data_IF_951599291874
#
_entry.id   IF_951599291874
#
_cell.length_a   1.000
_cell.length_b   1.000
_cell.length_c   1.000
_cell.angle_alpha   90.00
_cell.angle_beta   90.00
_cell.angle_gamma   90.00
#
_symmetry.space_group_name_H-M   'P 1'
#
loop_
_entity.id
_entity.type
_entity.pdbx_description
1 polymer ?
#
# COMPACT_ATOMS: atom_id res chain seq x y z
N UNK A 1 51.22 19.34 -24.27
CA UNK A 1 49.65 19.06 -24.33
C UNK A 1 48.58 17.93 -23.98
N UNK A 2 48.52 17.45 -22.30
CA UNK A 2 48.16 16.18 -22.23
C UNK A 2 46.66 16.53 -22.67
N UNK A 3 46.42 15.19 -23.12
CA UNK A 3 45.27 14.97 -24.21
C UNK A 3 44.34 14.42 -23.32
N UNK A 4 43.09 15.48 -23.13
CA UNK A 4 42.36 15.61 -21.77
C UNK A 4 41.38 13.90 -21.84
N UNK A 5 41.13 13.12 -22.81
CA UNK A 5 40.76 11.87 -22.97
C UNK A 5 41.48 10.90 -23.19
N UNK A 6 42.57 10.99 -22.95
CA UNK A 6 43.57 9.76 -22.77
C UNK A 6 44.28 9.56 -21.08
N UNK A 7 43.38 10.72 -20.30
CA UNK A 7 43.51 10.10 -18.61
C UNK A 7 42.39 10.61 -17.98
N UNK A 8 41.43 10.23 -16.93
CA UNK A 8 40.48 10.02 -16.63
C UNK A 8 40.34 9.92 -15.12
N UNK A 9 41.90 9.95 -14.96
CA UNK A 9 41.84 9.86 -12.76
C UNK A 9 41.38 10.57 -11.96
N UNK A 10 41.59 12.29 -12.66
CA UNK A 10 40.65 13.17 -11.87
C UNK A 10 39.30 13.30 -12.38
N UNK A 11 38.51 12.59 -12.93
CA UNK A 11 37.55 12.64 -13.39
C UNK A 11 36.81 12.39 -12.16
N UNK A 12 36.02 13.21 -11.57
CA UNK A 12 34.88 12.85 -10.18
C UNK A 12 33.96 11.95 -10.58
N UNK A 13 33.34 11.32 -10.47
CA UNK A 13 32.69 10.12 -10.73
C UNK A 13 31.10 11.40 -10.51
N UNK A 14 30.18 11.45 -11.52
CA UNK A 14 28.60 12.23 -11.09
C UNK A 14 28.17 11.34 -10.82
N UNK A 15 28.13 11.40 -9.48
CA UNK A 15 26.65 11.01 -8.19
C UNK A 15 25.45 10.90 -9.22
N UNK A 16 24.63 9.94 -9.45
CA UNK A 16 23.38 9.84 -10.48
C UNK A 16 22.48 10.08 -9.47
N UNK A 17 23.03 10.24 -8.26
CA UNK A 17 21.37 10.20 -7.32
C UNK A 17 20.92 11.46 -7.42
N UNK A 18 19.63 11.58 -6.67
CA UNK A 18 18.34 12.54 -6.48
C UNK A 18 19.27 13.35 -5.01
N UNK A 19 19.26 14.45 -5.08
CA UNK A 19 20.10 14.65 -4.17
C UNK A 19 18.96 14.54 -2.50
N UNK A 20 19.77 14.68 -1.69
CA UNK A 20 18.86 14.96 -0.51
C UNK A 20 18.18 15.74 -0.03
N UNK A 21 17.39 15.92 0.81
CA UNK A 21 15.87 16.54 0.93
C UNK A 21 15.11 17.04 -0.45
N UNK A 22 15.47 16.61 -1.56
CA UNK A 22 14.44 17.06 -2.66
C UNK A 22 13.19 16.40 -2.50
N UNK A 23 12.31 17.09 -2.91
CA UNK A 23 10.88 16.85 -3.09
C UNK A 23 9.91 16.05 -4.14
N UNK A 24 9.82 15.10 -4.24
CA UNK A 24 8.94 14.44 -5.63
C UNK A 24 7.36 13.95 -4.93
N UNK A 25 7.11 13.89 -6.07
CA UNK A 25 6.02 13.24 -6.28
C UNK A 25 6.33 12.00 -6.70
N UNK A 26 6.10 10.51 -6.15
CA UNK A 26 5.97 9.02 -6.14
C UNK A 26 4.64 8.79 -6.04
N UNK A 27 4.92 7.26 -7.15
CA UNK A 27 4.06 6.13 -6.92
C UNK A 27 4.85 4.81 -6.21
N UNK A 28 3.91 4.31 -5.57
CA UNK A 28 4.48 3.13 -4.47
C UNK A 28 3.93 1.61 -5.13
N UNK A 29 4.44 0.67 -5.45
CA UNK A 29 4.74 -0.48 -5.90
C UNK A 29 4.93 -1.07 -5.02
N UNK A 30 3.57 -2.21 -4.55
CA UNK A 30 4.60 -3.15 -3.78
C UNK A 30 5.39 -4.30 -4.82
N UNK A 31 6.34 -4.89 -4.20
CA UNK A 31 6.59 -6.48 -4.75
C UNK A 31 6.37 -7.27 -3.73
N UNK A 32 5.66 -8.24 -4.68
CA UNK A 32 5.02 -9.22 -4.42
C UNK A 32 5.98 -10.50 -3.41
N UNK A 33 5.92 -10.23 -1.99
CA UNK A 33 6.85 -11.16 -1.09
C UNK A 33 6.88 -12.85 -0.77
N UNK A 34 5.22 -12.93 -1.36
CA UNK A 34 5.09 -14.22 -0.89
C UNK A 34 4.23 -15.03 0.63
N UNK A 35 4.40 -13.62 1.48
CA UNK A 35 3.80 -14.36 2.44
C UNK A 35 2.79 -14.01 3.20
N UNK A 36 2.21 -14.49 3.68
CA UNK A 36 0.49 -14.20 4.32
C UNK A 36 0.95 -14.42 5.46
N UNK A 37 0.15 -13.14 6.32
CA UNK A 37 -0.82 -13.56 8.06
C UNK A 37 -1.54 -13.16 8.06
N UNK A 38 -3.20 -13.83 8.11
CA UNK A 38 -4.29 -12.73 8.29
C UNK A 38 -4.45 -12.48 9.77
N UNK A 39 -3.54 -13.41 10.55
CA UNK A 39 -3.88 -13.10 12.13
C UNK A 39 -3.31 -11.43 12.39
N UNK A 40 -2.16 -10.80 11.31
CA UNK A 40 -1.77 -9.71 11.52
C UNK A 40 -2.39 -8.52 10.34
N UNK A 41 -3.25 -9.55 9.75
CA UNK A 41 -3.94 -8.09 8.66
C UNK A 41 -2.95 -8.11 7.51
N UNK A 42 -2.16 -9.08 7.00
CA UNK A 42 -0.89 -9.08 6.23
C UNK A 42 -1.56 -10.57 5.33
N UNK A 43 -2.06 -9.94 3.99
CA UNK A 43 -2.48 -10.50 3.27
C UNK A 43 -2.51 -10.24 1.87
N UNK A 44 -2.75 -11.10 0.87
CA UNK A 44 -2.61 -10.65 -0.87
C UNK A 44 -0.88 -10.81 -1.14
N UNK A 45 -0.34 -11.84 -0.47
CA UNK A 45 0.99 -12.22 -1.07
C UNK A 45 2.45 -10.91 -0.73
N UNK A 46 2.05 -9.42 -0.23
CA UNK A 46 2.55 -8.69 -0.47
C UNK A 46 3.88 -8.82 1.10
N UNK A 47 3.55 -8.92 1.84
CA UNK A 47 4.81 -9.16 3.12
C UNK A 47 5.79 -10.68 2.62
N UNK A 48 6.83 -10.47 2.93
CA UNK A 48 7.93 -10.42 2.89
C UNK A 48 8.59 -11.18 3.61
N UNK A 49 9.39 -12.38 4.24
CA UNK A 49 9.78 -13.15 5.33
C UNK A 49 11.61 -13.18 5.19
N UNK A 50 11.95 -12.40 5.65
CA UNK A 50 13.49 -12.69 5.23
C UNK A 50 14.44 -13.69 6.37
N UNK A 51 15.17 -14.15 6.24
CA UNK A 51 16.13 -15.13 7.29
C UNK A 51 16.41 -15.14 8.20
N UNK A 52 16.28 -13.75 8.63
CA UNK A 52 16.53 -13.43 10.12
C UNK A 52 15.07 -13.61 10.75
N UNK A 53 13.92 -14.05 9.93
CA UNK A 53 12.73 -13.85 10.61
C UNK A 53 11.94 -13.01 10.67
N UNK A 54 12.70 -11.57 10.13
CA UNK A 54 12.20 -10.61 9.69
C UNK A 54 11.02 -10.43 9.23
N UNK A 55 9.96 -9.37 9.00
CA UNK A 55 8.52 -9.57 7.58
C UNK A 55 8.91 -8.01 7.15
N UNK A 56 8.64 -7.73 6.04
CA UNK A 56 8.56 -6.50 5.49
C UNK A 56 7.74 -6.69 4.22
N UNK A 57 8.09 -5.04 3.60
CA UNK A 57 7.28 -4.85 2.51
C UNK A 57 8.16 -4.20 1.84
N UNK A 58 8.73 -5.10 0.21
CA UNK A 58 9.61 -4.67 -0.52
C UNK A 58 8.93 -3.90 -1.61
N UNK A 59 9.13 -2.21 -1.44
CA UNK A 59 8.64 -1.66 -2.06
C UNK A 59 9.65 -0.33 -3.33
N UNK A 60 9.28 -0.21 -4.12
CA UNK A 60 9.55 0.37 -5.30
C UNK A 60 8.47 1.96 -5.64
N UNK A 61 9.30 2.86 -5.17
CA UNK A 61 8.68 3.86 -5.71
C UNK A 61 9.19 4.55 -7.14
N UNK A 62 8.53 5.12 -7.98
CA UNK A 62 8.56 5.62 -9.31
C UNK A 62 8.24 6.90 -8.86
N UNK A 63 9.60 8.35 -9.29
CA UNK A 63 9.01 9.28 -9.51
C UNK A 63 8.26 10.00 -10.35
N UNK A 64 6.96 10.78 -10.52
CA UNK A 64 6.42 11.08 -11.31
C UNK A 64 6.48 11.93 -12.23
N UNK A 65 7.15 13.41 -11.39
CA UNK A 65 7.17 14.46 -12.29
C UNK A 65 8.51 15.31 -12.29
N UNK A 66 8.65 16.40 -12.84
CA UNK A 66 9.86 16.77 -12.41
C UNK A 66 11.42 16.56 -13.26
N UNK A 67 12.67 16.88 -12.84
CA UNK A 67 13.60 16.33 -13.40
C UNK A 67 14.16 15.00 -13.50
N UNK A 68 13.61 14.63 -11.88
CA UNK A 68 13.80 12.83 -11.79
C UNK A 68 12.86 11.82 -12.13
N UNK A 69 11.73 12.05 -12.62
CA UNK A 69 10.67 11.85 -13.51
C UNK A 69 11.29 10.22 -13.92
N UNK A 70 10.35 8.80 -14.06
CA UNK A 70 10.20 7.57 -14.02
C UNK A 70 11.82 7.05 -13.35
N UNK A 71 12.55 7.93 -12.20
CA UNK A 71 13.56 7.45 -11.64
C UNK A 71 13.07 6.43 -10.39
N UNK A 72 13.54 5.46 -10.28
CA UNK A 72 13.10 4.06 -9.20
C UNK A 72 13.96 4.22 -7.90
N UNK A 73 13.30 4.26 -6.65
CA UNK A 73 14.07 4.18 -5.37
C UNK A 73 13.04 2.89 -4.84
N UNK A 74 14.29 1.93 -4.30
CA UNK A 74 13.51 0.70 -3.47
C UNK A 74 13.96 0.99 -1.48
N UNK A 75 12.87 0.76 -1.43
CA UNK A 75 13.08 1.10 0.29
C UNK A 75 12.15 -0.29 0.94
N UNK A 76 12.62 -0.68 2.23
CA UNK A 76 11.59 -1.68 3.10
C UNK A 76 11.03 -1.02 4.07
N UNK A 77 9.83 -1.54 3.97
CA UNK A 77 8.73 -0.91 5.23
C UNK A 77 8.60 -1.86 6.20
N UNK A 78 9.31 -1.76 7.57
CA UNK A 78 9.09 -3.12 8.72
C UNK A 78 7.58 -3.59 8.98
N UNK A 79 7.53 -4.55 9.05
CA UNK A 79 6.29 -5.17 9.32
C UNK A 79 6.09 -5.77 10.70
N UNK A 80 7.10 -6.91 10.95
CA UNK A 80 7.93 -7.06 12.05
C UNK A 80 9.42 -7.72 12.10
N UNK A 81 10.00 -7.65 13.42
CA UNK A 81 11.16 -8.04 13.99
C UNK A 81 10.96 -9.11 14.69
N UNK A 82 12.48 -9.91 14.96
CA UNK A 82 12.53 -10.60 16.15
C UNK A 82 13.07 -9.75 17.29
N UNK A 83 14.05 -8.68 16.89
CA UNK A 83 14.69 -8.13 17.50
C UNK A 83 14.01 -6.36 18.69
N UNK A 84 12.70 -6.77 18.67
CA UNK A 84 11.69 -5.87 19.10
C UNK A 84 10.66 -5.32 18.00
N UNK A 85 10.36 -4.06 18.48
CA UNK A 85 8.91 -3.76 18.16
C UNK A 85 8.77 -2.53 17.05
N UNK A 86 10.68 -1.65 16.90
CA UNK A 86 10.60 -0.64 16.64
C UNK A 86 10.84 -0.55 15.38
N UNK A 87 11.21 -1.40 14.88
CA UNK A 87 11.21 -1.18 12.97
C UNK A 87 9.74 -1.35 13.12
N UNK A 88 8.79 -2.02 13.53
CA UNK A 88 7.27 -2.64 13.17
C UNK A 88 7.15 -0.76 13.65
N UNK A 89 6.91 -0.30 14.40
CA UNK A 89 6.75 1.10 14.76
C UNK A 89 7.26 1.75 13.86
N UNK A 90 8.16 1.98 13.37
CA UNK A 90 8.83 2.68 11.82
C UNK A 90 7.92 2.56 10.89
N UNK A 91 7.75 0.72 10.40
CA UNK A 91 6.99 0.52 9.59
C UNK A 91 5.56 1.63 9.34
N UNK A 92 5.13 1.01 10.75
CA UNK A 92 3.36 1.69 11.20
C UNK A 92 3.27 2.92 11.07
N UNK A 93 4.15 4.25 11.32
CA UNK A 93 4.48 5.57 11.20
C UNK A 93 4.30 5.75 9.80
N UNK A 94 5.21 5.43 9.24
CA UNK A 94 5.76 5.56 8.16
C UNK A 94 4.21 5.37 6.96
N UNK A 95 3.49 4.22 6.72
CA UNK A 95 2.82 4.19 6.23
C UNK A 95 1.55 4.68 6.54
N UNK A 96 1.38 5.57 8.11
CA UNK A 96 0.51 6.82 8.13
C UNK A 96 0.71 7.90 7.64
N UNK A 97 2.03 8.11 7.29
CA UNK A 97 2.46 9.32 7.10
C UNK A 97 1.97 9.40 5.07
N UNK A 98 2.31 7.77 4.98
CA UNK A 98 2.05 7.96 3.05
C UNK A 98 0.22 8.08 3.40
N UNK A 99 -0.53 7.49 3.86
CA UNK A 99 -1.52 7.55 4.27
C UNK A 99 -2.31 9.22 3.88
N UNK A 100 -1.61 9.67 4.64
CA UNK A 100 -2.35 11.56 5.06
C UNK A 100 -1.26 11.95 3.97
N UNK A 101 -0.47 12.00 3.82
CA UNK A 101 0.15 12.67 2.07
C UNK A 101 -0.87 12.04 0.91
N UNK A 102 -1.26 10.80 0.47
CA UNK A 102 -1.57 10.29 -0.31
C UNK A 102 -3.82 10.94 -0.64
N UNK A 103 -3.83 11.25 0.55
CA UNK A 103 -5.16 11.54 0.74
C UNK A 103 -5.68 13.24 1.36
N UNK A 104 -4.74 13.79 1.42
CA UNK A 104 -3.86 14.90 1.84
C UNK A 104 -5.03 15.42 3.14
N UNK A 105 -4.68 14.36 4.32
CA UNK A 105 -4.76 14.34 5.33
C UNK A 105 -4.32 15.45 6.50
N UNK A 106 -4.26 15.65 7.18
CA UNK A 106 -3.36 16.32 8.45
C UNK A 106 -3.03 15.18 9.61
N UNK A 107 -1.91 15.69 10.02
CA UNK A 107 -1.51 14.63 10.76
C UNK A 107 -2.11 14.72 12.16
N UNK A 108 -2.58 15.78 12.49
CA UNK A 108 -3.48 16.17 13.59
C UNK A 108 -5.03 16.04 13.57
N UNK A 109 -5.14 15.83 12.58
CA UNK A 109 -6.73 15.29 12.49
C UNK A 109 -7.24 14.50 12.75
N UNK A 110 -8.29 13.76 13.58
CA UNK A 110 -8.53 12.91 14.46
C UNK A 110 -9.95 12.78 14.55
N UNK A 111 -10.76 13.42 13.19
CA UNK A 111 -11.92 13.53 13.17
C UNK A 111 -12.47 11.90 12.17
N UNK A 112 -13.70 11.74 12.56
CA UNK A 112 -13.78 10.10 12.68
C UNK A 112 -13.47 9.88 10.61
N UNK A 113 -13.74 11.11 9.81
CA UNK A 113 -13.47 11.00 8.24
C UNK A 113 -11.98 10.49 8.71
N UNK A 114 -11.04 11.15 8.89
CA UNK A 114 -9.72 11.07 9.07
C UNK A 114 -9.24 9.60 9.53
N UNK A 115 -9.32 9.54 10.60
CA UNK A 115 -9.30 7.80 10.89
C UNK A 115 -10.04 6.95 10.07
N UNK A 116 -11.28 7.00 9.48
CA UNK A 116 -11.68 5.78 8.54
C UNK A 116 -10.72 6.10 7.42
N UNK A 117 -10.05 6.75 6.95
CA UNK A 117 -9.25 7.64 5.46
C UNK A 117 -7.34 6.88 5.68
N UNK A 118 -7.67 6.72 7.28
CA UNK A 118 -6.43 6.00 7.72
C UNK A 118 -6.37 4.45 7.70
N UNK A 119 -7.44 3.97 7.58
CA UNK A 119 -7.78 2.45 7.28
C UNK A 119 -7.27 1.56 6.38
N UNK A 120 -7.14 0.80 6.26
CA UNK A 120 -7.06 0.27 5.03
C UNK A 120 -7.57 -1.41 4.96
N UNK A 121 -7.86 -2.01 4.12
CA UNK A 121 -8.60 -3.82 3.92
C UNK A 121 -7.58 -4.78 4.10
N UNK A 122 -6.29 -4.01 3.49
CA UNK A 122 -5.38 -5.02 3.54
C UNK A 122 -3.95 -4.08 3.11
N UNK A 123 -2.84 -5.27 2.44
CA UNK A 123 -1.65 -4.61 2.37
C UNK A 123 -1.97 -4.20 0.72
N UNK A 124 -2.74 -4.82 -0.02
CA UNK A 124 -3.19 -4.37 -1.59
C UNK A 124 -3.30 -2.89 -1.81
N UNK A 125 -4.36 -2.27 -0.04
CA UNK A 125 -4.79 -0.87 0.01
C UNK A 125 -3.42 -0.17 -0.95
N UNK A 126 -2.11 -0.35 0.02
CA UNK A 126 -1.25 0.21 -0.15
C UNK A 126 -0.17 0.28 -1.58
N UNK A 127 -1.18 -0.51 -2.69
CA UNK A 127 -0.26 -0.45 -3.98
C UNK A 127 -0.88 0.46 -5.12
N UNK A 128 -0.03 1.42 -5.60
CA UNK A 128 -0.09 2.37 -6.02
C UNK A 128 -0.41 3.77 -5.84
N UNK A 129 -0.24 3.95 -4.41
CA UNK A 129 -0.78 4.78 -3.67
C UNK A 129 0.27 6.36 -4.17
N UNK A 130 -0.23 7.13 -4.67
CA UNK A 130 1.23 8.65 -4.87
C UNK A 130 1.02 9.75 -4.01
N UNK A 131 2.00 10.20 -3.24
CA UNK A 131 2.27 10.70 -2.42
C UNK A 131 3.42 11.31 -2.59
N UNK A 132 3.31 12.79 -2.22
CA UNK A 132 4.64 13.61 -1.89
C UNK A 132 5.95 12.94 -1.05
N UNK A 133 7.29 12.67 -1.50
CA UNK A 133 8.55 12.24 -0.68
C UNK A 133 8.83 13.04 -0.56
N UNK A 134 10.24 13.10 0.50
CA UNK A 134 11.11 13.26 0.89
C UNK A 134 12.58 12.59 0.39
N UNK A 135 13.12 12.71 -0.93
CA UNK A 135 14.21 12.04 -0.71
C UNK A 135 15.63 12.26 0.21
N UNK A 136 16.04 10.82 0.30
CA UNK A 136 17.09 11.17 1.23
C UNK A 136 18.43 9.85 0.72
N UNK A 137 19.39 10.15 1.18
CA UNK A 137 20.84 9.22 0.57
C UNK A 137 21.24 8.48 1.93
N UNK A 138 21.00 6.78 2.03
CA UNK A 138 21.75 6.05 2.65
C UNK A 138 22.58 5.07 2.23
N UNK A 139 23.38 4.13 2.91
CA UNK A 139 23.91 3.82 2.45
C UNK A 139 23.29 2.00 2.14
N UNK A 140 23.63 1.49 1.14
CA UNK A 140 23.40 -0.22 0.92
C UNK A 140 24.63 -1.34 1.81
N UNK A 141 23.93 -2.64 1.66
CA UNK A 141 25.22 -3.23 2.12
C UNK A 141 26.32 -3.92 1.98
N UNK A 142 27.04 -3.04 0.54
CA UNK A 142 28.14 -3.15 -0.21
C UNK A 142 28.94 -1.67 0.46
N UNK A 143 27.77 -0.82 0.56
CA UNK A 143 28.31 0.74 1.52
C UNK A 143 28.66 1.34 0.21
N UNK A 144 27.48 1.04 -0.77
CA UNK A 144 27.47 1.87 -1.72
C UNK A 144 26.52 3.02 -1.27
N UNK A 145 26.84 4.25 -1.29
CA UNK A 145 25.23 5.35 -1.46
C UNK A 145 24.13 4.91 -2.89
N UNK A 146 23.04 5.30 -1.93
CA UNK A 146 21.43 4.91 -2.58
C UNK A 146 20.64 5.69 -2.44
N UNK A 147 19.76 6.78 -2.88
CA UNK A 147 18.29 7.21 -2.85
C UNK A 147 17.59 6.02 -1.35
N UNK A 148 16.95 6.84 -1.36
CA UNK A 148 15.63 5.88 -0.17
C UNK A 148 14.98 6.85 0.18
N UNK A 149 13.46 6.70 0.19
CA UNK A 149 12.76 7.43 1.21
C UNK A 149 12.31 6.81 2.66
N UNK A 150 12.26 7.82 3.21
CA UNK A 150 11.73 7.41 4.91
C UNK A 150 10.88 8.49 5.04
N UNK A 151 10.49 9.95 4.34
CA UNK A 151 9.31 10.64 4.99
C UNK A 151 8.76 10.78 3.70
N UNK A 152 7.24 10.87 4.16
CA UNK A 152 6.36 11.17 3.27
C UNK A 152 5.95 12.49 3.68
N UNK A 153 5.68 13.44 3.07
CA UNK A 153 5.48 14.79 3.06
C UNK A 153 3.81 15.04 2.91
N UNK A 154 3.46 15.59 3.99
CA UNK A 154 1.87 16.01 4.90
C UNK A 154 2.02 17.25 4.67
N UNK A 155 0.51 17.74 4.48
CA UNK A 155 -0.41 19.22 4.50
C UNK A 155 0.47 20.42 5.00
N UNK A 156 0.88 19.98 6.17
CA UNK A 156 1.61 20.49 7.36
C UNK A 156 2.62 21.13 6.88
N UNK A 157 3.48 20.32 6.43
CA UNK A 157 4.76 20.13 5.28
C UNK A 157 5.07 21.66 4.97
N UNK A 158 6.22 22.41 5.52
CA UNK A 158 5.75 23.87 4.58
C UNK A 158 6.50 23.72 3.45
N UNK A 159 7.04 22.77 2.66
CA UNK A 159 7.18 22.19 1.73
C UNK A 159 6.28 21.27 0.92
N UNK A 160 4.81 21.35 1.36
CA UNK A 160 4.45 20.65 0.99
C UNK A 160 3.51 21.53 -0.03
N UNK A 161 3.50 20.81 -1.51
CA UNK A 161 2.77 21.90 -2.43
C UNK A 161 1.97 22.24 -2.65
N UNK A 162 1.38 23.51 -3.36
CA UNK A 162 -0.03 24.24 -3.14
C UNK A 162 -0.88 23.59 -3.71
N UNK A 163 -0.63 23.10 -4.89
CA UNK A 163 -1.56 21.85 -5.70
C UNK A 163 -1.54 20.82 -5.47
N UNK A 164 -1.06 20.43 -4.01
CA UNK A 164 -1.56 19.27 -3.02
C UNK A 164 -2.47 18.32 -3.67
N UNK A 165 -1.55 17.12 -4.39
CA UNK A 165 -2.51 16.03 -4.34
C UNK A 165 -3.74 15.60 -5.09
N UNK A 166 -4.23 16.34 -4.68
CA UNK A 166 -5.84 16.72 -5.03
C UNK A 166 -5.96 16.42 -6.44
N UNK A 167 -5.22 15.94 -7.11
CA UNK A 167 -5.68 15.40 -8.57
C UNK A 167 -5.83 13.84 -8.73
N UNK A 168 -5.57 13.01 -7.37
CA UNK A 168 -5.67 11.97 -7.87
C UNK A 168 -6.37 10.95 -6.67
N UNK A 169 -6.70 11.49 -5.94
CA UNK A 169 -7.91 10.88 -4.73
C UNK A 169 -8.97 11.49 -4.97
N UNK A 170 -9.77 10.91 -6.23
CA UNK A 170 -11.48 10.50 -5.67
C UNK A 170 -11.00 9.63 -5.71
N UNK A 171 -12.13 9.87 -3.92
CA UNK A 171 -11.89 8.33 -3.00
C UNK A 171 -12.51 7.53 -4.40
N UNK A 172 -12.09 6.07 -4.25
CA UNK A 172 -12.38 4.98 -5.00
C UNK A 172 -13.90 5.01 -4.72
N UNK A 173 -14.71 5.24 -5.28
CA UNK A 173 -15.76 5.51 -5.41
C UNK A 173 -16.05 3.84 -5.90
N UNK A 174 -16.17 2.88 -4.32
CA UNK A 174 -16.57 1.39 -4.69
C UNK A 174 -17.49 1.48 -5.93
N UNK A 175 -16.87 1.18 -7.18
CA UNK A 175 -17.40 0.79 -8.03
C UNK A 175 -18.02 -0.45 -7.40
N UNK A 176 -19.46 -0.38 -7.21
CA UNK A 176 -20.26 -1.17 -6.57
C UNK A 176 -20.24 -2.14 -7.35
N UNK A 177 -19.23 -3.75 -7.25
CA UNK A 177 -19.24 -4.67 -8.20
C UNK A 177 -20.85 -4.57 -9.02
N UNK A 178 -20.82 -4.83 -10.20
CA UNK A 178 -22.05 -4.63 -10.89
C UNK A 178 -22.73 -5.73 -10.41
N UNK A 179 -23.83 -5.07 -9.63
CA UNK A 179 -24.78 -6.56 -8.82
C UNK A 179 -24.93 -7.36 -10.01
N UNK A 180 -24.66 -8.15 -9.60
CA UNK A 180 -24.93 -9.85 -10.37
C UNK A 180 -26.12 -9.69 -10.48
N UNK A 181 -26.64 -9.57 -11.36
CA UNK A 181 -28.21 -9.99 -11.70
C UNK A 181 -28.46 -11.01 -11.56
N UNK A 182 -29.36 -11.33 -10.34
CA UNK A 182 -29.24 -12.89 -9.42
C UNK A 182 -30.15 -13.29 -10.90
N UNK A 183 -29.49 -14.19 -11.00
CA UNK A 183 -30.12 -15.34 -12.33
C UNK A 183 -30.80 -15.55 -11.82
N UNK A 184 -32.26 -15.97 -12.46
CA UNK A 184 -33.56 -16.30 -11.50
C UNK A 184 -33.47 -17.88 -10.86
N UNK A 185 -33.49 -18.10 -9.62
CA UNK A 185 -33.70 -19.23 -8.82
C UNK A 185 -34.40 -19.95 -9.66
N UNK A 186 -33.87 -21.75 -10.07
CA UNK A 186 -34.93 -22.11 -10.61
C UNK A 186 -36.25 -22.60 -9.18
N UNK A 187 -36.78 -22.39 -9.42
CA UNK A 187 -38.71 -22.95 -8.65
C UNK A 187 -38.24 -24.42 -8.50
N UNK A 188 -37.73 -24.94 -7.20
CA UNK A 188 -38.01 -26.43 -7.14
C UNK A 188 -39.76 -26.70 -6.90
N UNK A 189 -39.73 -27.53 -7.76
CA UNK A 189 -41.37 -27.61 -7.21
C UNK A 189 -41.53 -28.37 -5.94
N UNK A 190 -42.35 -27.62 -5.38
CA UNK A 190 -42.95 -27.45 -4.28
C UNK A 190 -43.76 -28.81 -4.10
N UNK A 191 -42.99 -29.94 -2.94
CA UNK A 191 -44.32 -30.82 -2.96
C UNK A 191 -45.14 -30.64 -2.44
N UNK A 192 -46.43 -31.63 -3.83
CA UNK A 192 -47.91 -30.98 -3.26
C UNK A 192 -47.96 -31.96 -2.25
N UNK A 193 -48.43 -31.49 -1.23
CA UNK A 193 -49.19 -31.87 0.35
C UNK A 193 -50.04 -33.20 -0.26
N UNK A 194 -49.95 -34.58 -0.40
CA UNK A 194 -51.33 -35.74 -0.03
C UNK A 194 -52.17 -34.75 0.40
N UNK A 195 -53.50 -35.17 -0.40
CA UNK A 195 -55.02 -34.50 -0.40
C UNK A 195 -55.54 -35.77 0.89
N UNK A 196 -56.17 -35.14 2.03
CA UNK A 196 -56.91 -35.54 3.16
C UNK A 196 -57.59 -36.85 2.79
N UNK A 197 -57.18 -37.79 3.23
CA UNK A 197 -58.29 -39.47 2.87
C UNK A 197 -59.25 -39.37 3.69
N UNK A 198 -60.46 -38.86 3.23
CA UNK A 198 -61.60 -39.04 3.87
C UNK A 198 -61.71 -40.57 4.82
N UNK A 199 -61.72 -40.01 6.44
CA UNK A 199 -61.96 -40.69 6.78
C UNK A 199 -62.54 -42.54 7.13
N UNK A 200 -61.53 -43.65 7.47
CA UNK A 200 -62.26 -44.83 7.71
C UNK A 200 -62.65 -44.88 9.16
N UNK A 201 -63.92 -44.58 9.73
CA UNK A 201 -64.46 -44.64 10.78
C UNK A 201 -63.81 -46.37 11.28
N UNK A 202 -63.48 -46.12 13.08
CA UNK A 202 -62.99 -47.34 13.31
C UNK A 202 -64.57 -48.22 13.94
N UNK A 203 -63.68 -49.77 13.47
CA UNK A 203 -65.26 -50.47 14.08
C UNK A 203 -65.62 -50.65 15.36
N UNK A 204 -64.87 -49.86 16.12
CA UNK A 204 -65.57 -50.10 17.29
C UNK A 204 -66.42 -49.38 18.39
N UNK A 205 -67.01 -48.32 17.64
CA UNK A 205 -67.57 -47.81 18.26
C UNK A 205 -68.91 -48.10 17.70
N UNK A 206 -69.83 -49.12 18.79
CA UNK A 206 -70.66 -49.07 19.49
C UNK A 206 -71.83 -48.51 20.56
#
# INVERSE_FOLDING_TARGET
>A
MTNAWSDFNDVKQTSNLIPKGTIVKVRMTLRPGGFDDPSQGWTGGYAKRGTTGSVYLDTEYTVLEGQYAKRKIWSLIGLFSPRGPDWANMGRAYVRSVLNSARGLSDKDNSPQAQSARRISGLADLDGLEFFARIDVGTDANGDEKNDIRTAITKEHKDYPPDGGAGAYAPATFAQAPALKSAPVPQQPVPQQPAPVAGVRPTWAK
#
